data_IF_867534748350
#
_entry.id   IF_867534748350
#
_cell.length_a   1.000
_cell.length_b   1.000
_cell.length_c   1.000
_cell.angle_alpha   90.00
_cell.angle_beta   90.00
_cell.angle_gamma   90.00
#
_symmetry.space_group_name_H-M   'P 1'
#
loop_
_entity.id
_entity.type
_entity.pdbx_description
1 polymer ?
#
# COMPACT_ATOMS: atom_id res chain seq x y z
N UNK A 1 2.53 18.62 -7.61
CA UNK A 1 1.96 17.84 -7.32
C UNK A 1 1.36 17.52 -6.16
N UNK A 2 0.07 17.28 -6.54
CA UNK A 2 -0.90 17.04 -5.05
C UNK A 2 -1.11 15.98 -4.34
N UNK A 3 -0.83 15.03 -4.49
CA UNK A 3 -1.08 13.97 -4.24
C UNK A 3 0.14 12.58 -4.15
N UNK A 4 -0.46 11.52 -2.93
CA UNK A 4 0.52 10.44 -2.66
C UNK A 4 0.89 9.89 -3.93
N UNK A 5 2.82 9.64 -4.16
CA UNK A 5 2.77 8.60 -5.21
C UNK A 5 3.66 7.77 -4.87
N UNK A 6 3.43 6.91 -5.89
CA UNK A 6 3.59 5.13 -5.14
C UNK A 6 4.49 4.58 -6.28
N UNK A 7 5.24 3.90 -5.61
CA UNK A 7 6.52 3.19 -6.28
C UNK A 7 7.17 1.88 -5.97
N UNK A 8 7.98 1.51 -6.78
CA UNK A 8 8.14 0.01 -6.52
C UNK A 8 9.85 0.23 -7.04
N UNK A 9 10.78 -0.79 -6.14
CA UNK A 9 11.83 -1.20 -6.16
C UNK A 9 12.13 -2.16 -5.92
N UNK A 10 13.19 -2.42 -5.31
CA UNK A 10 14.03 -3.59 -4.91
C UNK A 10 13.11 -4.34 -3.65
N UNK A 11 13.19 -3.51 -2.75
CA UNK A 11 12.86 -4.06 -1.44
C UNK A 11 10.94 -4.09 -1.61
N UNK A 12 10.21 -5.48 -1.16
CA UNK A 12 9.39 -6.03 -0.75
C UNK A 12 8.67 -4.74 -0.14
N UNK A 13 7.10 -4.67 -1.19
CA UNK A 13 6.15 -3.89 -0.78
C UNK A 13 5.97 -2.53 -1.77
N UNK A 14 5.29 -1.80 -1.52
CA UNK A 14 5.39 -0.35 -2.14
C UNK A 14 5.59 0.96 -1.40
N UNK A 15 6.18 1.75 -1.93
CA UNK A 15 6.92 2.86 -1.34
C UNK A 15 5.53 4.22 -1.78
N UNK A 16 4.85 4.53 -0.54
CA UNK A 16 4.26 5.66 -1.12
C UNK A 16 5.02 7.14 -0.48
N UNK A 17 4.72 7.79 -0.79
CA UNK A 17 5.78 8.97 -0.56
C UNK A 17 4.63 10.59 -0.73
N UNK A 18 4.32 11.26 0.16
CA UNK A 18 3.94 12.89 0.17
C UNK A 18 4.82 13.90 1.02
N UNK A 19 4.79 14.93 0.37
CA UNK A 19 6.13 16.08 0.79
C UNK A 19 5.65 16.62 2.14
N UNK A 20 4.03 16.30 2.69
CA UNK A 20 3.86 16.69 4.06
C UNK A 20 4.18 15.38 4.55
N UNK A 21 4.08 14.03 4.33
CA UNK A 21 3.56 12.97 5.40
C UNK A 21 5.52 11.92 5.32
N UNK A 22 5.45 11.41 6.41
CA UNK A 22 6.58 10.34 6.00
C UNK A 22 6.03 9.47 5.13
N UNK A 23 7.52 9.07 4.41
CA UNK A 23 7.62 7.84 3.61
C UNK A 23 7.23 6.40 4.49
N UNK A 24 6.16 5.85 3.41
CA UNK A 24 5.71 4.31 4.45
C UNK A 24 5.67 3.62 3.30
N UNK A 25 5.91 2.93 3.69
CA UNK A 25 6.53 0.99 2.44
C UNK A 25 4.82 0.47 3.27
N UNK A 26 4.28 -0.33 2.40
CA UNK A 26 3.01 -1.10 2.43
C UNK A 26 3.10 -2.56 1.58
N UNK A 27 2.93 -3.48 2.26
CA UNK A 27 2.60 -4.76 1.52
C UNK A 27 1.52 -4.53 0.18
N UNK A 28 1.90 -5.72 -1.06
CA UNK A 28 1.48 -4.83 -2.23
C UNK A 28 0.24 -5.66 -1.97
N UNK A 29 -0.45 -6.93 -1.71
CA UNK A 29 -1.97 -6.96 -1.03
C UNK A 29 -2.60 -6.10 -0.03
N UNK A 30 -2.34 -5.19 0.24
CA UNK A 30 -2.88 -3.80 0.81
C UNK A 30 -3.15 -2.46 -0.08
N UNK A 31 -2.74 -2.71 -1.71
CA UNK A 31 -2.94 -1.63 -2.55
C UNK A 31 -4.18 -2.28 -3.25
N UNK A 32 -4.91 -1.39 -3.76
CA UNK A 32 -5.79 -1.66 -5.18
C UNK A 32 -5.58 0.06 -5.75
N UNK A 33 -5.47 -0.11 -6.98
CA UNK A 33 -6.20 0.78 -8.46
C UNK A 33 -7.35 0.49 -8.93
N UNK A 34 -8.35 -0.10 -7.96
CA UNK A 34 -9.95 -0.37 -8.09
C UNK A 34 -10.49 -0.28 -7.21
N UNK A 35 -11.43 0.98 -7.19
CA UNK A 35 -12.28 0.99 -6.42
C UNK A 35 -13.23 -0.25 -5.96
N UNK A 36 -13.30 -0.40 -4.24
CA UNK A 36 -13.61 -1.71 -4.12
C UNK A 36 -15.54 -1.60 -4.37
N UNK A 37 -16.08 -3.19 -5.10
CA UNK A 37 -17.16 -2.72 -4.64
C UNK A 37 -17.91 -2.73 -3.82
N UNK A 38 -17.57 -3.15 -2.40
CA UNK A 38 -18.12 -3.07 -1.30
C UNK A 38 -16.96 -2.64 -0.20
N UNK A 39 -17.48 -1.97 -0.12
CA UNK A 39 -16.23 -0.41 0.97
C UNK A 39 -16.12 -1.36 2.46
N UNK A 40 -16.81 -1.80 2.76
CA UNK A 40 -16.79 -2.91 4.04
C UNK A 40 -16.35 -4.27 4.07
N UNK A 41 -16.00 -4.85 3.23
CA UNK A 41 -15.34 -5.84 3.01
C UNK A 41 -13.94 -5.62 3.54
N UNK A 42 -13.38 -6.60 3.77
CA UNK A 42 -12.08 -6.78 4.52
C UNK A 42 -10.72 -6.81 2.73
N UNK A 43 -9.84 -6.73 3.00
CA UNK A 43 -8.99 -7.16 1.93
C UNK A 43 -8.68 -8.91 2.22
N UNK A 44 -8.39 -8.95 1.16
CA UNK A 44 -8.02 -11.22 1.71
C UNK A 44 -6.39 -10.95 1.56
N UNK A 45 -6.09 -11.18 3.16
CA UNK A 45 -4.64 -11.22 3.21
C UNK A 45 -4.21 -12.43 3.23
N UNK A 46 -3.38 -12.74 2.78
CA UNK A 46 -2.41 -14.28 2.22
C UNK A 46 -2.36 -15.09 3.68
N UNK A 47 -1.93 -15.99 3.41
CA UNK A 47 -1.65 -16.62 4.60
C UNK A 47 0.06 -16.29 4.94
N UNK A 48 0.65 -16.00 4.49
CA UNK A 48 2.57 -16.07 4.28
C UNK A 48 2.67 -14.31 4.15
N UNK A 49 1.64 -13.71 4.76
CA UNK A 49 1.61 -12.30 4.58
C UNK A 49 2.68 -11.46 5.97
N UNK A 50 3.34 -11.12 5.02
CA UNK A 50 4.60 -10.23 5.99
C UNK A 50 3.97 -9.03 5.87
N UNK A 51 3.75 -8.49 7.23
CA UNK A 51 3.35 -7.14 7.74
C UNK A 51 4.34 -5.94 8.04
N UNK A 52 4.76 -5.54 7.04
CA UNK A 52 5.33 -4.49 7.04
C UNK A 52 5.08 -3.12 8.16
N UNK A 53 5.54 -3.13 9.15
CA UNK A 53 5.45 -2.24 10.23
C UNK A 53 6.77 -1.01 10.73
N UNK A 54 6.87 -0.04 9.61
CA UNK A 54 7.93 0.94 9.84
C UNK A 54 7.25 2.00 10.63
#
# INVERSE_FOLDING_TARGET
MSGFYATTDEQEGVLIQHGSYRDTRVPEWRITQQEPVDLHAAPAIPDDAVWQIS
#
